data_IF_676847719188
#
_entry.id   IF_676847719188
#
_cell.length_a   1.000
_cell.length_b   1.000
_cell.length_c   1.000
_cell.angle_alpha   90.00
_cell.angle_beta   90.00
_cell.angle_gamma   90.00
#
_symmetry.space_group_name_H-M   'P 1'
#
loop_
_entity.id
_entity.type
_entity.pdbx_description
1 polymer ?
#
# COMPACT_ATOMS: atom_id res chain seq x y z
N UNK A 1 30.77 29.52 -46.24
CA UNK A 1 30.29 28.08 -45.82
C UNK A 1 30.71 28.61 -44.07
N UNK A 2 29.31 28.78 -43.61
CA UNK A 2 29.61 29.01 -41.92
C UNK A 2 29.43 28.56 -41.05
N UNK A 3 30.18 28.10 -40.15
CA UNK A 3 30.11 27.19 -38.67
C UNK A 3 28.25 27.55 -38.11
N UNK A 4 27.49 26.93 -38.08
CA UNK A 4 26.59 27.67 -37.55
C UNK A 4 26.64 27.94 -35.65
N UNK A 5 26.38 28.86 -35.41
CA UNK A 5 26.42 29.54 -34.18
C UNK A 5 26.52 28.53 -32.97
N UNK A 6 27.33 28.46 -31.57
CA UNK A 6 26.78 27.47 -31.01
C UNK A 6 25.73 27.84 -30.46
N UNK A 7 24.74 27.00 -30.20
CA UNK A 7 23.06 27.21 -29.25
C UNK A 7 22.87 26.62 -27.74
N UNK A 8 24.49 26.26 -27.37
CA UNK A 8 23.58 25.52 -26.03
C UNK A 8 25.59 24.67 -25.57
N UNK A 9 25.50 24.87 -24.33
CA UNK A 9 27.02 23.66 -23.64
C UNK A 9 25.62 22.73 -22.81
N UNK A 10 26.73 21.49 -22.66
CA UNK A 10 26.30 20.91 -21.37
C UNK A 10 27.63 20.32 -21.12
N UNK A 11 27.31 20.64 -19.38
CA UNK A 11 28.72 19.53 -18.39
C UNK A 11 28.73 18.75 -17.78
N UNK A 12 29.16 17.70 -16.96
CA UNK A 12 29.07 16.72 -16.39
C UNK A 12 30.39 16.86 -15.80
N UNK A 13 30.14 17.18 -14.35
CA UNK A 13 31.39 17.11 -13.52
C UNK A 13 32.56 17.89 -14.15
N UNK A 14 32.37 19.14 -14.80
CA UNK A 14 33.38 20.24 -15.54
C UNK A 14 34.38 19.75 -16.77
N UNK A 15 33.25 18.45 -16.98
CA UNK A 15 33.73 17.98 -19.04
C UNK A 15 32.34 18.11 -19.49
N UNK A 16 32.63 18.66 -20.63
CA UNK A 16 31.40 18.61 -22.16
C UNK A 16 31.18 17.61 -22.49
N UNK A 17 29.58 17.28 -22.44
CA UNK A 17 28.88 16.18 -23.25
C UNK A 17 27.95 16.46 -23.29
N UNK A 18 27.30 15.25 -24.42
CA UNK A 18 25.77 15.47 -24.97
C UNK A 18 24.95 15.15 -24.29
N UNK A 19 23.98 16.14 -23.76
CA UNK A 19 22.82 15.93 -22.93
C UNK A 19 21.37 15.30 -23.92
N UNK A 20 21.22 14.22 -24.01
CA UNK A 20 19.54 13.52 -23.74
C UNK A 20 18.91 13.39 -23.10
N UNK A 21 17.44 14.57 -23.19
CA UNK A 21 16.05 14.07 -22.27
C UNK A 21 15.53 13.57 -22.76
N UNK A 22 14.55 12.46 -21.95
CA UNK A 22 13.49 11.82 -22.72
C UNK A 22 12.07 12.23 -21.55
N UNK A 23 11.34 12.99 -22.45
CA UNK A 23 9.84 12.88 -21.77
C UNK A 23 8.79 11.87 -21.57
N UNK A 24 8.10 11.80 -20.73
CA UNK A 24 7.51 11.09 -19.80
C UNK A 24 6.02 11.23 -20.56
N UNK A 25 4.91 10.70 -21.59
CA UNK A 25 3.42 11.47 -21.42
C UNK A 25 3.05 11.44 -20.21
N UNK A 26 2.12 12.29 -20.65
CA UNK A 26 0.81 12.49 -19.65
C UNK A 26 0.09 11.39 -18.82
N UNK A 27 0.52 10.77 -17.88
CA UNK A 27 -0.58 9.79 -17.47
C UNK A 27 0.31 8.32 -17.51
N UNK A 28 1.36 8.33 -18.03
CA UNK A 28 2.12 7.51 -18.24
C UNK A 28 2.82 6.87 -16.84
N UNK A 29 2.97 5.85 -16.66
CA UNK A 29 4.00 5.35 -15.18
C UNK A 29 5.21 5.21 -15.64
N UNK A 30 6.11 6.27 -14.13
CA UNK A 30 7.48 6.75 -14.09
C UNK A 30 8.28 5.37 -14.24
N UNK A 31 7.70 4.39 -13.69
CA UNK A 31 8.60 3.51 -13.57
C UNK A 31 8.48 2.52 -14.65
N UNK A 32 7.58 2.63 -14.92
CA UNK A 32 7.10 1.26 -16.60
C UNK A 32 8.65 2.43 -17.77
N UNK A 33 8.33 3.66 -18.07
CA UNK A 33 8.78 4.51 -18.71
C UNK A 33 10.31 4.44 -18.65
N UNK A 34 10.77 4.93 -17.51
CA UNK A 34 12.00 4.44 -17.12
C UNK A 34 13.03 3.07 -17.09
N UNK A 35 12.47 2.13 -17.06
CA UNK A 35 12.81 0.75 -17.28
C UNK A 35 12.78 0.46 -18.93
N UNK A 36 11.77 0.94 -19.78
CA UNK A 36 11.66 0.80 -21.08
C UNK A 36 12.71 1.51 -21.95
N UNK A 37 13.43 2.81 -21.16
CA UNK A 37 14.68 4.17 -21.79
C UNK A 37 15.67 3.43 -21.47
N UNK A 38 15.55 2.68 -20.06
CA UNK A 38 17.08 1.95 -19.91
C UNK A 38 17.03 0.91 -20.54
N UNK A 39 16.52 -0.15 -20.87
CA UNK A 39 16.18 -1.13 -21.84
C UNK A 39 16.79 -0.48 -23.06
N UNK A 40 16.22 0.27 -23.76
CA UNK A 40 16.97 1.11 -25.21
C UNK A 40 17.89 1.60 -24.83
N UNK A 41 18.50 2.26 -24.16
CA UNK A 41 19.90 2.77 -24.13
C UNK A 41 21.24 1.85 -23.96
N UNK A 42 20.49 0.54 -23.49
CA UNK A 42 21.34 -0.57 -23.51
C UNK A 42 21.83 -1.06 -24.91
N UNK A 43 20.64 -1.58 -25.93
CA UNK A 43 20.58 -1.13 -26.82
C UNK A 43 21.38 -0.35 -28.02
N UNK A 44 20.89 1.22 -27.79
CA UNK A 44 21.76 1.93 -28.31
C UNK A 44 23.53 1.58 -28.11
N UNK A 45 23.41 1.91 -26.64
CA UNK A 45 24.82 1.46 -26.84
C UNK A 45 25.37 0.89 -27.35
N UNK A 46 25.75 -0.56 -27.50
CA UNK A 46 25.73 -1.56 -28.55
C UNK A 46 25.81 -0.82 -29.83
N UNK A 47 25.84 -0.14 -30.52
CA UNK A 47 25.52 0.87 -31.80
C UNK A 47 26.70 1.76 -31.87
N UNK A 48 26.98 2.22 -30.48
CA UNK A 48 27.47 3.36 -30.72
C UNK A 48 28.92 3.12 -30.95
N UNK A 49 29.91 3.85 -31.48
CA UNK A 49 31.48 4.36 -32.31
C UNK A 49 31.81 3.74 -30.63
N UNK A 50 33.04 3.14 -30.98
CA UNK A 50 34.30 2.93 -30.06
C UNK A 50 34.66 4.37 -29.27
N UNK A 51 34.56 4.43 -28.16
CA UNK A 51 34.98 5.51 -27.33
C UNK A 51 33.68 6.18 -27.05
N UNK A 52 32.65 5.90 -27.32
CA UNK A 52 31.21 7.00 -26.81
C UNK A 52 30.30 6.16 -26.21
N UNK A 53 29.95 6.46 -24.91
CA UNK A 53 29.25 5.84 -23.69
C UNK A 53 28.14 6.55 -23.68
N UNK A 54 26.74 6.14 -23.36
CA UNK A 54 25.77 6.51 -23.00
C UNK A 54 25.41 6.42 -21.60
N UNK A 55 25.43 7.60 -20.72
CA UNK A 55 25.26 6.89 -19.15
C UNK A 55 23.92 8.00 -18.84
N UNK A 56 23.32 6.81 -17.89
CA UNK A 56 22.49 7.75 -17.17
C UNK A 56 21.92 8.78 -16.12
N UNK A 57 22.29 9.93 -16.43
CA UNK A 57 22.74 10.70 -15.64
C UNK A 57 22.01 11.19 -13.84
N UNK A 58 20.48 11.10 -14.69
CA UNK A 58 19.17 11.39 -13.31
C UNK A 58 18.46 10.38 -13.75
N UNK A 59 17.95 9.15 -13.14
CA UNK A 59 17.19 8.10 -12.88
C UNK A 59 16.44 8.36 -11.88
N UNK A 60 15.04 9.14 -11.50
CA UNK A 60 14.07 8.89 -10.60
C UNK A 60 13.51 7.33 -9.98
N UNK A 61 13.93 6.45 -10.98
CA UNK A 61 13.67 4.91 -10.55
C UNK A 61 14.19 4.60 -9.49
N UNK A 62 15.66 5.17 -9.14
CA UNK A 62 16.36 5.04 -7.61
C UNK A 62 15.66 5.27 -6.51
N UNK A 63 15.04 6.49 -6.80
CA UNK A 63 14.56 7.22 -5.31
C UNK A 63 13.13 6.15 -5.33
N UNK A 64 12.43 6.04 -5.87
CA UNK A 64 10.60 5.45 -6.04
C UNK A 64 11.32 4.42 -5.50
N UNK A 65 12.37 3.31 -6.06
CA UNK A 65 12.86 1.95 -5.55
C UNK A 65 13.11 1.71 -4.49
N UNK A 66 14.22 2.80 -3.88
CA UNK A 66 13.84 2.97 -2.54
C UNK A 66 13.10 3.48 -1.10
N UNK A 67 12.43 4.20 -1.92
CA UNK A 67 11.13 4.33 -1.31
C UNK A 67 9.88 3.63 -0.81
N UNK A 68 10.01 2.82 -2.08
CA UNK A 68 9.21 1.63 -2.10
C UNK A 68 9.62 0.22 -1.15
N UNK A 69 10.80 0.19 -0.73
CA UNK A 69 11.77 -0.91 -0.02
C UNK A 69 11.47 -0.67 0.91
N UNK A 70 11.92 0.72 1.51
CA UNK A 70 11.51 1.13 3.00
C UNK A 70 10.15 1.43 3.24
N UNK A 71 8.44 1.60 2.61
CA UNK A 71 7.52 1.31 2.49
C UNK A 71 7.15 -0.02 2.70
N UNK A 72 8.00 -1.30 2.01
CA UNK A 72 7.65 -2.58 2.14
C UNK A 72 8.07 -3.23 3.63
N UNK A 73 9.36 -2.46 4.04
CA UNK A 73 10.02 -3.04 5.43
C UNK A 73 8.91 -2.35 6.31
N UNK A 74 8.49 -1.27 6.11
CA UNK A 74 7.70 -0.24 7.47
C UNK A 74 6.41 -1.14 7.29
N UNK A 75 5.58 -1.70 6.36
CA UNK A 75 4.49 -2.59 5.89
C UNK A 75 4.76 -3.41 6.74
N UNK A 76 5.49 -4.35 6.73
CA UNK A 76 6.56 -6.24 6.99
C UNK A 76 6.41 -5.54 8.91
N UNK A 77 7.30 -4.58 8.86
CA UNK A 77 7.54 -4.38 10.68
C UNK A 77 5.89 -4.04 11.48
N UNK A 78 4.97 -3.32 10.66
CA UNK A 78 4.16 -2.54 10.80
C UNK A 78 2.88 -3.77 11.51
N UNK A 79 2.69 -4.54 10.61
CA UNK A 79 2.24 -5.98 10.51
C UNK A 79 2.79 -6.75 11.41
N UNK A 80 3.59 -7.20 11.64
CA UNK A 80 4.08 -7.94 12.71
C UNK A 80 4.26 -7.40 14.08
N UNK A 81 4.24 -6.15 14.29
CA UNK A 81 3.92 -5.45 15.51
C UNK A 81 2.91 -5.71 16.00
N UNK A 82 1.72 -5.21 14.82
CA UNK A 82 0.04 -5.25 15.25
C UNK A 82 0.07 -6.95 15.41
N UNK A 83 0.47 -7.96 14.87
CA UNK A 83 0.12 -9.40 15.46
C UNK A 83 0.95 -9.75 16.74
N UNK A 84 1.98 -9.03 17.38
CA UNK A 84 2.54 -9.45 18.13
C UNK A 84 1.39 -8.76 19.71
N UNK A 85 0.58 -7.59 18.94
CA UNK A 85 -0.01 -6.85 20.40
C UNK A 85 -1.05 -7.92 20.23
N UNK A 86 -1.97 -7.89 19.07
CA UNK A 86 -3.14 -9.09 19.05
C UNK A 86 -2.56 -10.62 19.65
N UNK A 87 -1.74 -11.09 19.56
CA UNK A 87 -1.19 -12.51 20.62
C UNK A 87 -1.11 -11.61 21.74
N UNK A 88 -0.67 -10.90 22.29
CA UNK A 88 -0.39 -10.69 24.08
C UNK A 88 -2.20 -10.15 24.47
N UNK A 89 -2.89 -9.15 23.54
CA UNK A 89 -4.28 -9.01 24.15
C UNK A 89 -5.20 -10.35 24.28
N UNK A 90 -5.23 -10.71 23.10
CA UNK A 90 -6.46 -11.87 23.12
C UNK A 90 -5.84 -13.06 23.48
N UNK A 91 -4.74 -13.42 24.23
CA UNK A 91 -4.53 -14.60 24.79
C UNK A 91 -4.35 -16.19 23.98
N UNK A 92 -5.54 -15.75 23.24
CA UNK A 92 -5.76 -17.13 22.72
C UNK A 92 -5.39 -17.04 20.94
N UNK A 93 -4.33 -18.06 21.12
CA UNK A 93 -3.47 -18.16 19.42
C UNK A 93 -4.55 -18.80 18.98
N UNK A 94 -5.83 -19.47 18.61
CA UNK A 94 -6.57 -19.59 17.22
C UNK A 94 -7.23 -18.61 16.93
N UNK A 95 -7.52 -17.27 18.05
CA UNK A 95 -8.80 -16.30 17.59
C UNK A 95 -7.47 -15.21 17.17
N UNK A 96 -6.40 -15.04 18.03
CA UNK A 96 -5.53 -14.16 17.35
C UNK A 96 -4.87 -14.62 15.66
N UNK A 97 -4.47 -15.60 15.31
CA UNK A 97 -4.75 -16.20 14.36
C UNK A 97 -5.90 -15.73 13.15
N UNK A 98 -7.15 -16.25 13.58
CA UNK A 98 -8.20 -15.54 12.82
C UNK A 98 -8.26 -14.34 12.38
N UNK A 99 -7.89 -13.38 13.38
CA UNK A 99 -7.63 -11.74 13.11
C UNK A 99 -6.54 -11.35 12.22
N UNK A 100 -5.68 -12.30 12.55
CA UNK A 100 -4.46 -11.95 12.09
C UNK A 100 -4.58 -12.30 10.38
N UNK A 101 -5.34 -13.05 9.46
CA UNK A 101 -5.77 -13.27 8.37
C UNK A 101 -6.59 -12.44 7.41
N UNK A 102 -6.83 -11.38 8.28
CA UNK A 102 -7.83 -10.33 8.06
C UNK A 102 -6.81 -9.04 7.34
N UNK A 103 -5.24 -8.79 7.95
CA UNK A 103 -4.47 -8.39 7.47
C UNK A 103 -4.55 -8.71 5.60
N UNK A 104 -3.85 -10.29 5.27
CA UNK A 104 -3.51 -10.18 3.96
C UNK A 104 -4.57 -10.27 2.91
N UNK A 105 -6.15 -10.75 4.14
CA UNK A 105 -7.49 -10.75 3.03
C UNK A 105 -7.30 -9.12 2.86
N UNK A 106 -7.27 -8.19 3.39
CA UNK A 106 -7.81 -6.87 3.56
C UNK A 106 -6.68 -6.22 2.28
N UNK A 107 -5.50 -6.35 2.59
CA UNK A 107 -4.40 -5.93 1.91
C UNK A 107 -4.38 -6.80 -0.05
N UNK A 108 -4.84 -7.86 -0.19
CA UNK A 108 -5.29 -8.69 -1.22
C UNK A 108 -6.85 -7.88 -2.02
N UNK A 109 -7.79 -7.43 -1.27
CA UNK A 109 -8.92 -6.70 -1.83
C UNK A 109 -8.47 -5.25 -2.26
N UNK A 110 -7.64 -4.59 -1.90
CA UNK A 110 -7.07 -3.70 -1.58
C UNK A 110 -6.44 -3.44 -2.88
N UNK A 111 -5.39 -4.40 -3.50
CA UNK A 111 -4.42 -4.61 -4.10
C UNK A 111 -5.01 -4.74 -5.61
N UNK A 112 -6.11 -5.76 -5.22
CA UNK A 112 -6.94 -5.67 -6.54
C UNK A 112 -8.06 -4.31 -6.61
N UNK A 113 -8.23 -3.62 -6.17
CA UNK A 113 -9.60 -2.71 -6.73
C UNK A 113 -8.40 -1.36 -6.77
N UNK A 114 -6.93 -1.62 -6.33
CA UNK A 114 -6.13 -0.74 -6.78
C UNK A 114 -5.75 -1.07 -8.42
N UNK A 115 -5.29 -2.52 -8.81
CA UNK A 115 -5.41 -2.58 -10.29
C UNK A 115 -6.26 -2.80 -10.82
N UNK A 116 -8.09 -2.61 -10.24
CA UNK A 116 -8.90 -2.69 -11.42
C UNK A 116 -8.96 -0.98 -11.54
N UNK A 117 -8.50 0.18 -10.86
CA UNK A 117 -9.00 1.72 -10.79
C UNK A 117 -7.78 2.01 -11.92
N UNK A 118 -7.03 1.33 -11.77
CA UNK A 118 -5.42 1.62 -12.25
C UNK A 118 -4.78 2.75 -11.54
N UNK A 119 -4.78 2.50 -10.27
CA UNK A 119 -4.24 3.60 -8.97
C UNK A 119 -2.74 2.85 -8.95
N UNK A 120 -1.46 3.51 -9.40
CA UNK A 120 -0.59 2.79 -8.75
C UNK A 120 -0.22 2.51 -7.33
N UNK A 121 0.36 1.42 -7.33
CA UNK A 121 1.51 1.19 -5.90
C UNK A 121 2.51 2.02 -6.05
N UNK A 122 1.96 2.66 -5.09
CA UNK A 122 3.47 4.21 -4.73
C UNK A 122 3.03 4.34 -3.51
N UNK A 123 4.47 5.72 -2.53
CA UNK A 123 4.14 5.76 -1.42
C UNK A 123 3.34 6.04 -0.85
N UNK A 124 2.47 6.87 -1.65
CA UNK A 124 1.37 7.99 -1.15
C UNK A 124 0.02 6.75 -0.45
N UNK A 125 0.00 5.94 -2.13
CA UNK A 125 -1.43 4.98 -1.44
C UNK A 125 -1.29 4.00 -0.95
N UNK A 126 0.40 3.19 -1.45
CA UNK A 126 0.56 2.48 0.66
C UNK A 126 0.55 3.15 1.66
N UNK A 127 0.99 4.09 1.61
CA UNK A 127 0.70 5.08 3.03
C UNK A 127 -0.20 5.23 3.79
N UNK A 128 -1.35 4.95 3.11
CA UNK A 128 -3.05 4.75 3.02
C UNK A 128 -3.22 4.09 4.12
N UNK A 129 -2.97 2.69 3.85
CA UNK A 129 -2.52 1.37 4.70
C UNK A 129 -2.74 1.33 5.94
N UNK A 130 -4.14 2.20 6.45
CA UNK A 130 -3.74 1.81 8.07
C UNK A 130 -4.46 0.43 8.54
N UNK A 131 -3.20 -0.32 9.42
CA UNK A 131 -3.98 -1.86 9.64
C UNK A 131 -4.58 -1.94 10.90
N UNK A 132 -4.08 -0.67 11.85
CA UNK A 132 -5.18 -0.50 13.11
C UNK A 132 -6.80 -0.33 12.40
N UNK A 133 -7.16 0.31 11.73
CA UNK A 133 -8.12 0.53 11.05
C UNK A 133 -8.83 -0.65 10.20
N UNK A 134 -7.86 -1.40 9.61
CA UNK A 134 -8.38 -2.40 8.98
C UNK A 134 -8.43 -3.89 10.04
N UNK A 135 -7.76 -3.89 11.43
CA UNK A 135 -7.80 -4.99 12.14
C UNK A 135 -8.78 -4.75 13.39
N UNK A 136 -9.24 -3.24 14.01
CA UNK A 136 -10.03 -3.11 14.79
C UNK A 136 -11.11 -3.69 14.92
N UNK A 137 -11.90 -3.40 13.75
CA UNK A 137 -13.43 -4.30 13.40
C UNK A 137 -13.22 -6.12 14.01
N UNK A 138 -12.02 -6.72 13.21
CA UNK A 138 -12.01 -7.94 13.63
C UNK A 138 -11.71 -8.10 14.70
N UNK A 139 -11.09 -7.40 15.81
CA UNK A 139 -10.57 -7.43 17.05
C UNK A 139 -11.81 -7.52 17.54
N UNK A 140 -12.60 -6.36 17.61
CA UNK A 140 -14.10 -6.66 18.40
C UNK A 140 -15.00 -7.68 18.23
N UNK A 141 -15.11 -8.24 17.08
CA UNK A 141 -15.99 -8.92 16.34
C UNK A 141 -15.44 -10.55 17.69
N UNK A 142 -14.11 -11.10 17.16
CA UNK A 142 -13.80 -11.66 17.72
C UNK A 142 -13.62 -11.85 19.59
N UNK A 143 -13.23 -10.85 20.10
CA UNK A 143 -13.21 -10.32 21.49
C UNK A 143 -14.83 -10.38 21.78
N UNK A 144 -15.96 -10.15 21.75
CA UNK A 144 -17.13 -10.14 21.54
C UNK A 144 -17.42 -11.53 21.88
N UNK A 145 -17.10 -12.73 20.70
CA UNK A 145 -17.39 -13.81 20.63
C UNK A 145 -16.61 -14.54 21.81
N UNK A 146 -15.54 -14.59 22.08
CA UNK A 146 -14.32 -15.13 23.11
C UNK A 146 -15.74 -14.84 24.09
N UNK A 147 -15.90 -13.78 24.52
CA UNK A 147 -16.30 -13.35 25.87
C UNK A 147 -17.58 -13.88 25.96
N UNK A 148 -18.66 -13.71 24.97
CA UNK A 148 -19.98 -14.51 24.93
C UNK A 148 -19.85 -15.99 25.42
N UNK A 149 -18.79 -16.62 24.12
CA UNK A 149 -18.53 -18.25 24.25
C UNK A 149 -18.20 -18.94 25.62
N UNK A 150 -17.23 -17.47 26.43
CA UNK A 150 -16.79 -18.06 27.88
C UNK A 150 -18.22 -17.93 28.72
N UNK A 151 -18.85 -16.90 28.75
CA UNK A 151 -19.89 -16.90 29.44
C UNK A 151 -21.19 -17.84 29.33
N UNK A 152 -21.13 -18.12 28.45
CA UNK A 152 -22.22 -19.41 28.28
C UNK A 152 -21.80 -20.21 28.43
N UNK A 153 -20.37 -21.27 28.46
CA UNK A 153 -19.97 -22.27 28.62
C UNK A 153 -19.57 -22.45 30.65
N UNK A 154 -19.64 -21.08 31.19
CA UNK A 154 -19.99 -20.79 32.20
C UNK A 154 -21.26 -21.60 32.90
N UNK A 155 -22.29 -20.99 31.93
CA UNK A 155 -23.51 -21.01 32.21
C UNK A 155 -24.24 -22.51 32.46
N UNK A 156 -23.35 -23.02 31.40
CA UNK A 156 -23.87 -24.24 30.98
C UNK A 156 -23.06 -25.63 31.83
N UNK A 157 -21.97 -25.11 32.19
CA UNK A 157 -21.22 -25.92 33.28
C UNK A 157 -20.62 -27.13 32.45
N UNK A 158 -20.43 -27.32 31.19
CA UNK A 158 -20.33 -28.34 30.14
C UNK A 158 -19.49 -27.66 28.94
N UNK A 159 -18.65 -28.00 28.21
CA UNK A 159 -18.77 -27.63 26.72
C UNK A 159 -19.20 -27.73 25.84
N UNK A 160 -19.53 -26.47 25.29
CA UNK A 160 -20.44 -25.73 24.23
C UNK A 160 -20.62 -27.06 23.09
N UNK A 161 -21.36 -27.76 22.40
CA UNK A 161 -21.72 -28.29 21.42
C UNK A 161 -21.13 -27.59 19.93
N UNK A 162 -21.09 -27.98 18.97
CA UNK A 162 -20.39 -26.87 17.57
C UNK A 162 -21.78 -25.98 17.30
N UNK A 163 -23.15 -26.73 17.67
CA UNK A 163 -24.12 -25.81 16.79
C UNK A 163 -24.33 -24.58 18.18
N UNK A 164 -23.90 -24.66 19.41
CA UNK A 164 -24.21 -23.84 20.29
C UNK A 164 -23.16 -22.74 20.50
N UNK A 165 -21.96 -23.05 19.92
CA UNK A 165 -20.73 -22.13 19.72
C UNK A 165 -20.73 -21.60 18.32
N UNK A 166 -21.99 -21.89 17.15
CA UNK A 166 -22.18 -20.76 16.26
C UNK A 166 -22.93 -20.44 16.47
N UNK A 167 -24.02 -20.50 17.11
CA UNK A 167 -25.07 -19.68 18.07
C UNK A 167 -24.67 -18.54 18.30
N UNK A 168 -23.86 -18.68 19.33
CA UNK A 168 -22.97 -17.73 20.53
C UNK A 168 -22.30 -16.75 19.57
N UNK A 169 -21.43 -17.31 18.61
CA UNK A 169 -20.45 -16.44 17.70
C UNK A 169 -21.61 -15.70 16.74
N UNK A 170 -22.94 -16.18 16.50
CA UNK A 170 -23.37 -15.44 14.94
C UNK A 170 -24.30 -14.38 15.95
N UNK A 171 -24.77 -14.66 17.07
CA UNK A 171 -25.30 -13.32 18.24
C UNK A 171 -24.53 -12.58 18.75
N UNK A 172 -22.88 -12.77 18.96
CA UNK A 172 -21.91 -11.73 19.16
C UNK A 172 -21.89 -10.69 17.81
N UNK A 173 -21.74 -11.88 16.85
CA UNK A 173 -21.41 -10.86 15.59
C UNK A 173 -22.42 -9.87 15.55
N UNK A 174 -23.38 -10.14 15.44
CA UNK A 174 -24.91 -9.70 15.45
C UNK A 174 -25.10 -8.17 15.84
N UNK A 175 -24.54 -8.33 17.35
CA UNK A 175 -24.42 -7.28 18.13
C UNK A 175 -23.93 -6.56 18.29
N UNK A 176 -22.64 -6.83 17.70
CA UNK A 176 -21.34 -5.96 17.21
C UNK A 176 -21.38 -4.66 16.29
N UNK A 177 -22.15 -5.61 14.75
CA UNK A 177 -22.35 -5.29 13.81
C UNK A 177 -23.01 -4.02 13.80
N UNK A 178 -23.73 -3.59 14.25
CA UNK A 178 -24.29 -1.89 13.90
C UNK A 178 -22.99 -0.64 14.46
N UNK A 179 -22.63 -1.16 15.66
CA UNK A 179 -21.67 -0.81 16.34
C UNK A 179 -20.23 -0.22 14.98
N UNK A 180 -20.19 -1.29 14.65
CA UNK A 180 -18.78 -1.37 13.38
C UNK A 180 -19.73 -0.71 12.39
N UNK A 181 -20.65 -0.78 11.53
CA UNK A 181 -21.08 -0.20 10.50
C UNK A 181 -20.98 1.33 10.77
N UNK A 182 -21.59 2.00 11.76
CA UNK A 182 -21.45 3.46 12.17
C UNK A 182 -19.70 3.47 12.57
N UNK A 183 -18.95 2.91 12.84
CA UNK A 183 -17.43 3.37 13.03
C UNK A 183 -17.02 3.31 11.44
N UNK A 184 -17.15 2.23 10.64
CA UNK A 184 -17.13 2.54 8.86
C UNK A 184 -17.35 3.65 8.74
N UNK A 185 -18.49 3.64 8.66
CA UNK A 185 -19.41 4.68 8.22
C UNK A 185 -18.70 6.68 8.40
N UNK A 186 -18.14 6.08 9.33
CA UNK A 186 -17.73 7.61 10.43
C UNK A 186 -16.16 7.80 9.04
N UNK A 187 -15.55 6.99 9.47
CA UNK A 187 -13.87 6.92 8.60
C UNK A 187 -14.36 7.27 7.36
N UNK A 188 -15.13 6.25 6.44
CA UNK A 188 -15.39 6.88 5.10
C UNK A 188 -15.60 8.41 5.03
N UNK A 189 -16.70 8.56 5.90
CA UNK A 189 -17.19 10.01 5.92
C UNK A 189 -15.87 10.86 5.92
N UNK A 190 -15.16 11.30 6.85
CA UNK A 190 -13.74 11.48 6.92
C UNK A 190 -13.27 11.53 5.66
N UNK A 191 -12.98 10.40 4.82
CA UNK A 191 -12.89 10.74 3.85
C UNK A 191 -13.52 11.41 2.31
N UNK A 192 -14.59 11.53 2.82
CA UNK A 192 -15.14 12.12 1.12
C UNK A 192 -14.59 13.60 1.18
N UNK A 193 -14.19 14.42 1.46
CA UNK A 193 -13.63 15.66 1.61
C UNK A 193 -12.65 15.86 1.04
N UNK A 194 -11.47 14.66 0.54
CA UNK A 194 -10.38 14.80 -0.12
C UNK A 194 -10.34 14.65 -1.75
N UNK A 195 -11.89 13.83 -2.01
CA UNK A 195 -12.65 14.24 -3.22
C UNK A 195 -12.69 15.75 -3.95
N UNK A 196 -13.08 16.74 -2.85
CA UNK A 196 -12.84 17.95 -3.32
C UNK A 196 -12.15 18.56 -3.29
N UNK A 197 -10.73 18.31 -2.94
CA UNK A 197 -9.64 18.77 -2.66
C UNK A 197 -8.96 19.24 -4.57
N UNK A 198 -8.69 20.60 -5.06
CA UNK A 198 -8.24 20.74 -6.31
C UNK A 198 -6.90 21.00 -5.81
N UNK A 199 -6.50 21.30 -7.47
CA UNK A 199 -4.53 21.68 -7.73
C UNK A 199 -3.72 20.69 -6.83
N UNK A 200 -2.74 20.95 -6.49
CA UNK A 200 -1.42 20.17 -5.81
C UNK A 200 -2.08 18.77 -4.52
N UNK A 201 -2.93 19.53 -3.31
CA UNK A 201 -3.37 18.89 -3.12
C UNK A 201 -4.26 18.01 -3.38
N UNK A 202 -5.18 17.88 -4.56
CA UNK A 202 -5.86 17.43 -4.88
C UNK A 202 -4.90 15.52 -5.54
N UNK A 203 -4.06 15.73 -5.97
CA UNK A 203 -3.49 15.46 -7.39
C UNK A 203 -2.54 14.10 -5.96
N UNK A 204 -1.90 14.64 -5.02
CA UNK A 204 -1.27 13.98 -4.14
C UNK A 204 -2.51 13.38 -2.93
N UNK A 205 -3.07 14.07 -2.59
CA UNK A 205 -4.50 12.95 -1.96
C UNK A 205 -5.37 11.86 -2.41
N UNK A 206 -5.69 12.37 -3.53
CA UNK A 206 -6.76 11.06 -4.28
C UNK A 206 -6.28 10.01 -4.28
N UNK A 207 -5.06 9.68 -4.23
CA UNK A 207 -4.90 8.41 -4.41
C UNK A 207 -4.78 7.23 -3.33
N UNK A 208 -4.99 8.02 -2.01
CA UNK A 208 -5.36 7.81 -0.36
C UNK A 208 -6.60 7.44 -0.10
N UNK A 209 -7.62 8.06 -1.12
CA UNK A 209 -8.99 8.40 -0.82
C UNK A 209 -9.87 7.07 -1.63
#
# INVERSE_FOLDING_TARGET
IGRELRTGAATENGREVVLGTVFMLIGENSRTVSQAVAKKLEEINRSLPAGVVAVTVYDRTNLVEKAIATVKKNLFEGALLVVAVLFLFLGNIRAALITAMVIPLAMLFTFTGMFTNKVSANLMSLGALDFGIIVDGAVVIVENAIRRLAHAQQRHGRLLTRSERLHEVFAAAKEARRALIFGQLIIMVVYLPIFALTGVAGKMFHPMA
#
